data_IF_036705724147
#
_entry.id   IF_036705724147
#
_cell.length_a   1.000
_cell.length_b   1.000
_cell.length_c   1.000
_cell.angle_alpha   90.00
_cell.angle_beta   90.00
_cell.angle_gamma   90.00
#
_symmetry.space_group_name_H-M   'P 1'
#
loop_
_entity.id
_entity.type
_entity.pdbx_description
1 polymer ?
#
# COMPACT_ATOMS: atom_id res chain seq x y z
N UNK A 1 -7.58 -21.31 -6.49
CA UNK A 1 -7.87 -20.19 -5.28
C UNK A 1 -7.12 -18.78 -5.41
N UNK A 2 -5.99 -19.05 -6.17
CA UNK A 2 -4.57 -17.76 -5.23
C UNK A 2 -5.43 -16.71 -5.87
N UNK A 3 -5.84 -16.87 -7.13
CA UNK A 3 -6.79 -15.50 -7.47
C UNK A 3 -8.02 -15.00 -6.86
N UNK A 4 -8.97 -16.03 -6.00
CA UNK A 4 -9.38 -15.59 -4.70
C UNK A 4 -8.84 -15.07 -3.23
N UNK A 5 -7.64 -15.40 -3.29
CA UNK A 5 -6.95 -15.31 -1.75
C UNK A 5 -6.13 -13.79 -2.01
N UNK A 6 -5.59 -13.48 -3.55
CA UNK A 6 -5.60 -12.18 -4.03
C UNK A 6 -6.48 -11.12 -3.85
N UNK A 7 -7.58 -11.14 -4.29
CA UNK A 7 -8.90 -10.79 -4.42
C UNK A 7 -9.02 -9.93 -3.00
N UNK A 8 -9.02 -11.21 -2.01
CA UNK A 8 -9.76 -11.02 -0.69
C UNK A 8 -8.37 -10.16 0.27
N UNK A 9 -7.11 -10.00 -0.58
CA UNK A 9 -5.91 -9.57 -0.18
C UNK A 9 -5.87 -7.72 -0.30
N UNK A 10 -6.47 -7.59 -1.64
CA UNK A 10 -7.17 -6.51 -2.03
C UNK A 10 -7.71 -5.66 -1.02
N UNK A 11 -8.79 -6.30 -0.91
CA UNK A 11 -9.91 -6.04 -0.29
C UNK A 11 -9.32 -5.06 1.27
N UNK A 12 -9.02 -6.14 2.11
CA UNK A 12 -8.22 -6.28 3.12
C UNK A 12 -7.33 -5.15 3.21
N UNK A 13 -5.92 -5.26 2.49
CA UNK A 13 -5.08 -4.25 2.57
C UNK A 13 -5.46 -2.91 1.95
N UNK A 14 -6.63 -2.69 1.26
CA UNK A 14 -7.45 -1.13 0.80
C UNK A 14 -7.92 -0.64 1.93
N UNK A 15 -9.03 -1.81 2.77
CA UNK A 15 -9.85 -1.28 3.53
C UNK A 15 -9.26 -1.00 4.76
N UNK A 16 -8.06 -1.60 5.19
CA UNK A 16 -7.19 -1.88 6.61
C UNK A 16 -6.45 -0.30 6.39
N UNK A 17 -5.73 0.08 5.34
CA UNK A 17 -5.13 0.89 5.24
C UNK A 17 -5.89 1.93 5.16
N UNK A 18 -7.22 1.94 4.46
CA UNK A 18 -8.02 3.67 4.55
C UNK A 18 -8.26 3.91 5.81
N UNK A 19 -8.81 2.68 6.70
CA UNK A 19 -9.25 2.70 7.93
C UNK A 19 -8.04 3.72 9.20
N UNK A 20 -6.62 3.14 8.74
CA UNK A 20 -5.87 3.63 9.41
C UNK A 20 -5.64 5.22 8.63
N UNK A 21 -5.15 5.49 7.38
CA UNK A 21 -4.90 6.94 7.23
C UNK A 21 -6.33 7.96 7.36
N UNK A 22 -7.42 7.17 7.33
CA UNK A 22 -8.49 8.17 8.31
C UNK A 22 -9.11 8.84 9.74
N UNK A 23 -8.60 7.48 10.21
CA UNK A 23 -8.61 7.48 12.03
C UNK A 23 -7.38 7.73 12.30
N UNK A 24 -6.36 7.44 11.77
CA UNK A 24 -4.39 7.77 12.59
C UNK A 24 -4.29 9.04 11.30
N UNK A 25 -3.72 10.35 12.68
CA UNK A 25 -3.22 10.90 11.46
C UNK A 25 -1.97 10.65 11.72
N UNK A 26 -1.48 9.64 10.80
CA UNK A 26 -0.43 9.23 10.06
C UNK A 26 0.44 9.90 9.04
N UNK A 27 0.84 11.04 9.68
CA UNK A 27 1.68 11.91 8.69
C UNK A 27 3.01 11.19 9.40
N UNK A 28 4.08 10.54 8.42
CA UNK A 28 4.98 10.43 8.57
C UNK A 28 6.22 12.29 8.38
N UNK A 29 5.74 13.05 8.97
CA UNK A 29 6.09 14.37 9.61
C UNK A 29 7.91 14.56 9.68
N UNK A 30 8.63 14.64 7.93
CA UNK A 30 9.54 14.62 8.04
C UNK A 30 9.36 16.25 7.75
N UNK A 31 10.49 17.04 7.74
CA UNK A 31 9.89 18.97 7.61
C UNK A 31 10.01 18.52 6.02
N UNK A 32 10.36 17.85 4.85
CA UNK A 32 10.37 17.76 3.73
C UNK A 32 9.67 17.01 2.77
N UNK A 33 9.31 15.43 3.09
CA UNK A 33 8.95 14.82 2.64
C UNK A 33 7.99 14.24 2.98
N UNK A 34 6.56 14.25 2.45
CA UNK A 34 5.36 13.18 2.21
C UNK A 34 5.37 11.64 1.80
N UNK A 35 6.18 11.14 2.39
CA UNK A 35 6.08 9.63 1.79
C UNK A 35 4.51 8.83 1.56
N UNK A 36 3.82 8.97 0.44
CA UNK A 36 3.10 8.43 0.30
C UNK A 36 3.01 6.54 0.57
N UNK A 37 2.40 5.78 1.32
CA UNK A 37 1.90 4.59 1.63
C UNK A 37 2.27 3.40 0.49
N UNK A 38 1.59 4.50 -1.02
CA UNK A 38 1.53 3.58 -1.95
C UNK A 38 3.43 3.10 -2.54
N UNK A 39 4.07 4.28 -1.99
CA UNK A 39 5.68 4.78 -2.51
C UNK A 39 6.20 3.16 -1.76
N UNK A 40 5.64 3.16 -0.43
CA UNK A 40 6.60 2.48 0.56
C UNK A 40 5.95 0.75 -0.04
N UNK A 41 4.03 0.45 -0.33
CA UNK A 41 3.91 -1.03 -0.94
C UNK A 41 4.31 -0.97 -2.33
N UNK A 42 5.45 -0.01 -2.64
CA UNK A 42 6.02 -0.39 -3.91
C UNK A 42 7.76 -1.15 -3.84
N UNK A 43 7.97 -0.04 -3.21
CA UNK A 43 9.21 0.17 -2.23
C UNK A 43 9.50 -2.07 -1.92
N UNK A 44 8.07 -2.11 -1.09
CA UNK A 44 8.15 -3.80 -0.29
C UNK A 44 8.17 -4.59 -1.91
N UNK A 45 7.48 -4.39 -2.77
CA UNK A 45 7.00 -5.00 -3.84
C UNK A 45 8.44 -5.65 -4.80
N UNK A 46 9.40 -4.42 -4.76
CA UNK A 46 10.29 -4.87 -5.64
C UNK A 46 11.16 -5.85 -4.89
N UNK A 47 11.51 -6.27 -3.20
CA UNK A 47 12.46 -7.08 -2.86
C UNK A 47 11.51 -8.46 -3.37
N UNK A 48 10.13 -8.53 -2.75
CA UNK A 48 9.49 -9.60 -2.80
C UNK A 48 9.33 -9.98 -4.58
N UNK A 49 9.58 -9.17 -5.51
CA UNK A 49 9.52 -9.65 -6.89
C UNK A 49 10.76 -10.31 -7.58
N UNK A 50 12.22 -9.43 -6.88
CA UNK A 50 13.18 -10.08 -6.85
C UNK A 50 14.05 -11.47 -6.30
N UNK A 51 13.34 -11.15 -4.95
CA UNK A 51 12.80 -12.89 -4.88
C UNK A 51 11.94 -14.22 -4.79
N UNK A 52 11.15 -13.88 -5.83
CA UNK A 52 10.51 -14.18 -6.48
C UNK A 52 9.20 -15.03 -5.16
N UNK A 53 8.91 -14.34 -4.15
CA UNK A 53 8.00 -14.87 -3.03
C UNK A 53 6.68 -14.42 -3.46
N UNK A 54 5.68 -15.70 -4.24
CA UNK A 54 4.46 -15.87 -4.66
C UNK A 54 3.36 -15.80 -3.82
N UNK A 55 3.35 -15.32 -2.61
CA UNK A 55 2.15 -15.49 -1.44
C UNK A 55 1.31 -14.84 -2.19
N UNK A 56 -0.32 -14.99 -2.75
CA UNK A 56 -1.16 -14.29 -3.44
C UNK A 56 -1.90 -12.96 -2.27
N UNK A 57 -2.38 -13.48 -0.89
CA UNK A 57 -2.83 -12.80 0.39
C UNK A 57 -1.82 -11.55 0.64
N UNK A 58 -0.16 -11.47 0.29
CA UNK A 58 0.75 -10.46 0.66
C UNK A 58 0.71 -9.58 -0.29
N UNK A 59 0.96 -9.96 -1.83
CA UNK A 59 0.56 -9.26 -3.36
C UNK A 59 -0.83 -8.52 -3.30
N UNK A 60 -1.34 -9.30 -2.80
CA UNK A 60 -3.16 -8.55 -2.84
C UNK A 60 -3.13 -7.50 -2.03
N UNK A 61 -2.73 -7.88 -0.49
CA UNK A 61 -2.33 -6.63 0.36
C UNK A 61 -1.70 -5.53 0.49
N UNK A 62 -0.52 -5.95 -0.47
CA UNK A 62 0.38 -4.82 -1.07
C UNK A 62 -0.83 -3.75 -2.39
N UNK A 63 -0.81 -4.56 -3.23
CA UNK A 63 -1.74 -3.79 -4.23
C UNK A 63 -2.60 -3.57 -3.45
N UNK A 64 -3.78 -3.71 -2.80
CA UNK A 64 -4.40 -2.93 -2.04
C UNK A 64 -4.31 -2.05 -1.19
N UNK A 65 -3.17 -1.75 -0.76
CA UNK A 65 -2.43 -0.59 0.14
C UNK A 65 -1.85 0.30 -1.19
N UNK A 66 -1.65 -0.10 -2.41
CA UNK A 66 -0.73 0.88 -3.35
C UNK A 66 -2.43 1.37 -4.17
N UNK A 67 -3.50 0.74 -4.20
CA UNK A 67 -4.71 1.43 -4.80
C UNK A 67 -5.27 2.70 -3.74
N UNK A 68 -4.66 2.59 -2.31
CA UNK A 68 -5.78 3.49 -1.77
C UNK A 68 -5.09 4.56 -1.67
N UNK A 69 -3.59 4.36 -2.04
CA UNK A 69 -2.84 6.01 -2.04
C UNK A 69 -2.92 6.37 -3.29
N UNK A 70 -2.69 5.56 -4.31
CA UNK A 70 -3.06 6.25 -5.72
C UNK A 70 -4.17 6.80 -6.40
N UNK A 71 -4.97 6.48 -5.34
CA UNK A 71 -6.83 6.87 -5.20
C UNK A 71 -6.51 7.96 -4.39
N UNK A 72 -5.54 8.99 -3.76
CA UNK A 72 -5.60 10.12 -3.58
C UNK A 72 -5.42 11.41 -4.27
N UNK A 73 -6.12 12.67 -4.38
CA UNK A 73 -6.00 13.41 -5.09
C UNK A 73 -4.83 14.39 -5.12
N UNK A 74 -3.79 14.26 -4.07
CA UNK A 74 -2.44 14.97 -3.75
C UNK A 74 -1.35 14.17 -3.49
N UNK A 75 -0.82 13.71 -4.79
CA UNK A 75 0.20 12.92 -4.76
C UNK A 75 1.84 13.71 -4.58
N UNK A 76 1.48 14.70 -3.73
CA UNK A 76 3.03 15.58 -3.75
C UNK A 76 4.28 15.00 -2.88
N UNK A 77 5.24 14.63 -3.04
CA UNK A 77 6.08 14.08 -2.15
C UNK A 77 6.84 15.21 -1.63
N UNK A 78 7.17 16.38 -1.82
CA UNK A 78 7.76 17.87 -1.31
C UNK A 78 5.98 18.41 -1.00
N UNK A 79 6.24 18.92 0.47
CA UNK A 79 5.51 20.21 0.55
C UNK A 79 6.00 21.54 0.01
#
# INVERSE_FOLDING_TARGET
>A
MDFALYSLGIVLGFAIVRWLTENIKFHIRTRSIWLHHWIIAFLVMLPLFYFQIDEPLLWGGLTGTALEGLGRKNWSIRR
#
